data_IF_840453529118
#
_entry.id   IF_840453529118
#
_cell.length_a   1.000
_cell.length_b   1.000
_cell.length_c   1.000
_cell.angle_alpha   90.00
_cell.angle_beta   90.00
_cell.angle_gamma   90.00
#
_symmetry.space_group_name_H-M   'P 1'
#
loop_
_entity.id
_entity.type
_entity.pdbx_description
1 polymer ?
#
# COMPACT_ATOMS: atom_id res chain seq x y z
N UNK A 1 -15.73 -19.06 -35.01
CA UNK A 1 -14.56 -18.28 -35.81
C UNK A 1 -13.46 -18.13 -35.14
N UNK A 2 -12.30 -18.69 -35.60
CA UNK A 2 -10.55 -18.84 -34.28
C UNK A 2 -10.36 -17.04 -34.80
N UNK A 3 -10.01 -15.77 -33.80
CA UNK A 3 -9.62 -15.23 -34.14
C UNK A 3 -8.36 -15.35 -34.66
N UNK A 4 -7.79 -14.93 -35.85
CA UNK A 4 -6.00 -14.96 -36.19
C UNK A 4 -5.76 -13.83 -35.08
N UNK A 5 -4.61 -14.63 -34.57
CA UNK A 5 -3.20 -13.92 -33.95
C UNK A 5 -2.74 -12.83 -35.06
N UNK A 6 -2.85 -11.42 -34.81
CA UNK A 6 -2.76 -10.46 -35.47
C UNK A 6 -1.18 -10.68 -35.61
N UNK A 7 -0.17 -11.15 -36.34
CA UNK A 7 1.07 -11.51 -36.63
C UNK A 7 1.66 -9.88 -36.26
N UNK A 8 2.24 -9.69 -35.38
CA UNK A 8 3.51 -8.65 -35.39
C UNK A 8 4.45 -8.40 -36.89
N UNK A 9 3.78 -6.87 -37.24
CA UNK A 9 4.71 -6.36 -38.46
C UNK A 9 5.97 -6.31 -38.17
N UNK A 10 6.53 -7.02 -39.30
CA UNK A 10 8.20 -6.44 -39.19
C UNK A 10 8.87 -5.79 -38.68
N UNK A 11 9.74 -6.08 -37.44
CA UNK A 11 10.48 -4.73 -37.22
C UNK A 11 9.72 -3.80 -36.16
N UNK A 12 8.84 -4.02 -35.52
CA UNK A 12 7.75 -3.42 -34.00
C UNK A 12 7.77 -5.02 -33.38
N UNK A 13 8.44 -4.01 -32.03
CA UNK A 13 8.12 -5.04 -30.98
C UNK A 13 7.17 -5.00 -30.02
N UNK A 14 6.79 -5.95 -29.39
CA UNK A 14 5.71 -5.85 -28.26
C UNK A 14 5.75 -5.69 -27.14
N UNK A 15 5.36 -5.15 -26.08
CA UNK A 15 5.12 -5.37 -24.93
C UNK A 15 3.95 -5.48 -24.54
N UNK A 16 3.61 -6.37 -23.75
CA UNK A 16 2.58 -6.93 -22.98
C UNK A 16 3.01 -6.29 -21.51
N UNK A 17 1.55 -5.63 -21.11
CA UNK A 17 1.72 -5.37 -19.46
C UNK A 17 0.50 -6.38 -19.29
N UNK A 18 0.60 -6.79 -17.93
CA UNK A 18 -0.24 -7.66 -17.38
C UNK A 18 -0.73 -6.85 -15.91
N UNK A 19 -1.65 -6.34 -15.84
CA UNK A 19 -2.06 -5.60 -14.81
C UNK A 19 -2.26 -3.92 -15.50
N UNK A 20 -3.58 -3.58 -15.32
CA UNK A 20 -3.75 -2.08 -15.51
C UNK A 20 -4.15 -1.00 -14.91
N UNK A 21 -3.21 -1.22 -13.64
CA UNK A 21 -3.12 0.34 -12.42
C UNK A 21 -1.54 0.54 -12.60
N UNK A 22 -1.42 0.92 -11.44
CA UNK A 22 -0.68 2.00 -10.86
C UNK A 22 1.04 1.43 -11.53
N UNK A 23 1.19 0.82 -11.30
CA UNK A 23 2.55 0.34 -11.64
C UNK A 23 2.90 -0.45 -13.26
N UNK A 24 1.54 -0.94 -14.15
CA UNK A 24 1.68 -1.72 -15.13
C UNK A 24 1.36 -0.37 -15.99
N UNK A 25 0.15 0.69 -16.05
CA UNK A 25 -0.02 1.50 -16.45
C UNK A 25 1.11 3.14 -16.53
N UNK A 26 2.12 2.91 -15.51
CA UNK A 26 3.06 4.17 -15.45
C UNK A 26 3.87 3.44 -16.21
N UNK A 27 4.77 2.02 -16.19
CA UNK A 27 5.29 1.23 -17.11
C UNK A 27 5.21 1.77 -18.71
N UNK A 28 3.66 1.22 -18.88
CA UNK A 28 3.42 1.39 -20.22
C UNK A 28 3.07 3.28 -21.38
N UNK A 29 2.81 3.87 -20.21
CA UNK A 29 2.51 5.40 -20.87
C UNK A 29 3.97 5.96 -20.68
N UNK A 30 5.13 5.15 -19.92
CA UNK A 30 6.22 5.82 -19.85
C UNK A 30 7.26 5.36 -21.14
N UNK A 31 7.36 4.33 -21.49
CA UNK A 31 7.74 3.38 -22.49
C UNK A 31 7.20 3.90 -23.72
N UNK A 32 5.71 4.46 -23.64
CA UNK A 32 5.34 5.01 -25.03
C UNK A 32 5.39 6.65 -25.52
N UNK A 33 6.40 7.07 -23.93
CA UNK A 33 6.83 8.67 -24.10
C UNK A 33 8.17 8.22 -25.08
N UNK A 34 8.84 7.28 -24.90
CA UNK A 34 10.31 6.85 -25.54
C UNK A 34 10.04 6.30 -26.93
N UNK A 35 9.60 5.50 -26.94
CA UNK A 35 8.92 4.64 -28.56
C UNK A 35 7.64 4.89 -29.12
N UNK A 36 7.75 5.46 -30.06
CA UNK A 36 6.25 5.57 -31.12
C UNK A 36 5.26 4.61 -31.65
N UNK A 37 4.10 4.14 -31.55
CA UNK A 37 3.06 3.40 -31.84
C UNK A 37 3.82 2.31 -32.53
N UNK A 38 4.83 2.88 -34.18
CA UNK A 38 5.28 2.21 -34.91
C UNK A 38 6.42 1.20 -34.57
N UNK A 39 7.31 1.96 -33.93
CA UNK A 39 8.27 1.16 -33.03
C UNK A 39 7.69 0.40 -32.06
N UNK A 40 7.12 0.54 -31.73
CA UNK A 40 6.43 -0.58 -30.20
C UNK A 40 4.60 -0.31 -29.90
N UNK A 41 4.42 -1.41 -30.54
CA UNK A 41 2.90 -2.07 -29.68
C UNK A 41 2.96 -2.26 -28.54
N UNK A 42 1.86 -1.75 -27.62
CA UNK A 42 1.64 -1.78 -26.82
C UNK A 42 0.01 -2.21 -25.94
N UNK A 43 0.40 -3.62 -25.65
CA UNK A 43 -1.46 -4.30 -24.65
C UNK A 43 -1.31 -4.62 -23.47
N UNK A 44 -2.31 -3.80 -22.75
CA UNK A 44 -2.08 -3.78 -21.87
C UNK A 44 -3.41 -4.35 -21.42
N UNK A 45 -3.33 -5.65 -20.07
CA UNK A 45 -4.57 -6.82 -19.66
C UNK A 45 -4.79 -6.19 -18.27
N UNK A 46 -6.05 -5.80 -18.18
CA UNK A 46 -6.84 -5.48 -16.55
C UNK A 46 -7.94 -6.50 -16.57
N UNK A 47 -8.10 -7.65 -15.88
CA UNK A 47 -9.54 -8.28 -15.06
C UNK A 47 -10.46 -7.31 -14.46
N UNK A 48 -10.49 -5.93 -14.02
CA UNK A 48 -10.92 -5.82 -13.24
C UNK A 48 -11.79 -4.58 -14.43
N UNK A 49 -12.66 -3.58 -13.56
CA UNK A 49 -13.47 -2.65 -14.53
C UNK A 49 -12.69 -1.40 -15.12
N UNK A 50 -11.75 -1.25 -13.79
CA UNK A 50 -11.24 -0.11 -13.90
C UNK A 50 -9.89 0.05 -14.14
N UNK A 51 -9.33 1.28 -14.37
CA UNK A 51 -8.13 1.46 -14.57
C UNK A 51 -7.68 2.85 -14.42
N UNK A 52 -6.05 2.75 -13.43
CA UNK A 52 -5.79 4.16 -13.19
C UNK A 52 -6.04 4.86 -12.11
N UNK A 53 -6.84 4.31 -11.15
CA UNK A 53 -7.78 4.90 -10.57
C UNK A 53 -6.47 4.84 -8.61
N UNK A 54 -6.99 6.00 -7.81
CA UNK A 54 -6.75 5.60 -6.66
C UNK A 54 -7.61 4.83 -5.28
N UNK A 55 -6.64 3.59 -5.22
CA UNK A 55 -7.11 2.59 -4.21
C UNK A 55 -7.34 3.37 -2.74
N UNK A 56 -6.64 4.19 -2.34
CA UNK A 56 -6.29 4.52 -1.13
C UNK A 56 -7.07 5.93 -1.16
N UNK A 57 -8.01 6.32 -2.07
CA UNK A 57 -9.04 7.18 -1.98
C UNK A 57 -10.28 6.75 -1.86
N UNK A 58 -10.64 4.96 -1.70
CA UNK A 58 -11.83 4.10 -1.27
C UNK A 58 -12.35 4.47 -0.10
N UNK A 59 -11.74 4.39 1.15
CA UNK A 59 -11.83 4.58 2.67
C UNK A 59 -12.71 5.96 2.33
N UNK A 60 -12.16 7.21 1.59
CA UNK A 60 -12.80 8.06 1.67
C UNK A 60 -13.87 8.74 1.26
N UNK A 61 -14.11 7.60 0.25
CA UNK A 61 -15.45 8.06 -0.54
C UNK A 61 -16.61 6.83 -0.01
N UNK A 62 -16.34 6.07 0.66
CA UNK A 62 -17.16 5.09 1.69
C UNK A 62 -17.48 6.12 2.30
N UNK A 63 -16.71 6.76 3.20
CA UNK A 63 -16.64 7.57 4.53
C UNK A 63 -17.49 8.88 4.02
N UNK A 64 -17.83 9.50 2.39
CA UNK A 64 -17.86 10.14 1.87
C UNK A 64 -17.42 11.57 1.94
N UNK A 65 -16.04 11.90 2.00
CA UNK A 65 -14.84 12.72 2.11
C UNK A 65 -14.99 12.92 0.58
N UNK A 66 -15.40 11.94 -0.03
CA UNK A 66 -14.98 12.09 -1.62
C UNK A 66 -16.49 11.83 -1.70
N UNK A 67 -17.02 12.72 -2.95
CA UNK A 67 -18.42 12.71 -3.07
C UNK A 67 -18.43 11.50 -4.49
N UNK A 68 -18.28 11.26 -5.53
CA UNK A 68 -18.51 10.81 -6.51
C UNK A 68 -16.64 9.38 -6.86
N UNK A 69 -17.17 8.45 -6.88
CA UNK A 69 -16.51 7.45 -7.44
C UNK A 69 -15.63 7.74 -8.52
N UNK A 70 -15.84 8.50 -9.46
CA UNK A 70 -15.63 8.69 -10.60
C UNK A 70 -14.01 10.06 -10.33
N UNK A 71 -14.06 10.85 -9.29
CA UNK A 71 -12.97 11.51 -8.88
C UNK A 71 -11.73 10.87 -8.31
N UNK A 72 -11.55 9.67 -7.91
CA UNK A 72 -10.82 8.69 -7.52
C UNK A 72 -9.86 7.63 -8.99
N UNK A 73 -10.69 8.63 -10.25
CA UNK A 73 -9.88 7.68 -11.65
C UNK A 73 -8.94 9.10 -11.99
N UNK A 74 -7.56 8.67 -11.91
CA UNK A 74 -6.88 9.15 -12.69
C UNK A 74 -6.71 9.59 -14.37
N UNK A 75 -7.08 8.35 -14.52
CA UNK A 75 -7.00 8.48 -16.07
C UNK A 75 -7.91 7.27 -16.67
N UNK A 76 -8.91 7.59 -17.52
CA UNK A 76 -9.57 6.56 -18.20
C UNK A 76 -9.29 5.28 -19.32
N UNK A 77 -10.10 4.25 -19.74
CA UNK A 77 -9.09 3.52 -20.67
C UNK A 77 -9.03 4.48 -22.06
N UNK A 78 -10.14 5.33 -22.14
CA UNK A 78 -10.14 5.95 -23.60
C UNK A 78 -8.77 6.68 -23.75
N UNK A 79 -8.67 7.52 -22.75
CA UNK A 79 -7.48 8.41 -22.84
C UNK A 79 -5.90 7.59 -22.75
N UNK A 80 -6.34 6.30 -22.59
CA UNK A 80 -4.75 5.08 -22.47
C UNK A 80 -4.79 5.22 -24.20
N UNK A 81 -5.85 4.47 -24.76
CA UNK A 81 -5.90 4.00 -26.11
C UNK A 81 -5.98 5.07 -27.25
N UNK A 82 -6.28 6.25 -27.05
CA UNK A 82 -6.01 7.74 -27.94
C UNK A 82 -4.57 7.90 -27.73
N UNK A 83 -3.78 7.40 -26.60
CA UNK A 83 -2.15 7.46 -26.26
C UNK A 83 -1.59 6.16 -27.62
N UNK A 84 -2.27 5.35 -27.83
CA UNK A 84 -1.50 4.21 -28.64
C UNK A 84 -1.42 2.98 -27.39
N UNK A 85 -2.20 2.61 -25.99
CA UNK A 85 -2.44 1.95 -25.29
C UNK A 85 -3.51 0.84 -25.63
N UNK A 86 -2.84 0.04 -26.24
CA UNK A 86 -4.11 -1.01 -26.30
C UNK A 86 -5.01 -2.06 -24.95
N UNK A 87 -5.65 -0.64 -24.21
CA UNK A 87 -5.79 -1.33 -22.98
C UNK A 87 -7.25 -2.09 -23.18
N UNK A 88 -7.10 -3.46 -22.21
CA UNK A 88 -7.88 -4.59 -22.54
C UNK A 88 -8.99 -4.93 -21.00
N UNK A 89 -9.64 -4.07 -20.83
CA UNK A 89 -10.28 -4.52 -19.23
C UNK A 89 -11.20 -5.59 -19.40
N UNK A 90 -11.43 -6.08 -18.14
CA UNK A 90 -12.25 -7.44 -18.01
C UNK A 90 -11.51 -8.69 -19.13
N UNK A 91 -10.42 -8.41 -18.99
CA UNK A 91 -9.67 -9.44 -19.87
C UNK A 91 -8.12 -10.06 -18.87
N UNK A 92 -8.33 -10.97 -17.95
CA UNK A 92 -7.47 -11.55 -17.17
C UNK A 92 -6.73 -12.28 -17.70
N UNK A 93 -5.06 -12.63 -17.62
CA UNK A 93 -4.18 -13.08 -17.96
C UNK A 93 -4.05 -14.88 -17.04
N UNK A 94 -4.22 -15.68 -17.90
CA UNK A 94 -4.70 -16.92 -16.74
C UNK A 94 -3.37 -17.82 -16.82
N UNK A 95 -2.21 -17.76 -17.90
CA UNK A 95 -1.03 -18.33 -18.03
C UNK A 95 -0.07 -18.02 -18.92
N UNK A 96 1.41 -17.79 -18.41
CA UNK A 96 2.33 -17.47 -18.74
C UNK A 96 3.30 -18.65 -19.39
N UNK A 97 3.57 -18.87 -20.84
CA UNK A 97 4.36 -19.60 -21.29
C UNK A 97 5.55 -18.45 -21.78
N UNK A 98 6.55 -18.36 -20.76
CA UNK A 98 7.84 -17.86 -20.62
C UNK A 98 9.06 -18.76 -21.95
N UNK A 99 8.70 -19.97 -22.31
CA UNK A 99 9.35 -20.25 -23.36
C UNK A 99 9.07 -19.82 -24.42
N UNK A 100 7.67 -20.01 -24.99
CA UNK A 100 6.97 -19.46 -26.07
C UNK A 100 6.76 -18.42 -26.63
N UNK A 101 7.26 -17.11 -25.17
CA UNK A 101 7.30 -15.76 -25.16
C UNK A 101 5.84 -15.15 -25.52
N UNK A 102 4.63 -15.89 -25.15
CA UNK A 102 3.52 -15.55 -25.10
C UNK A 102 2.49 -15.85 -23.58
N UNK A 103 1.38 -14.94 -23.76
CA UNK A 103 0.56 -14.81 -22.75
C UNK A 103 -1.04 -15.57 -22.83
N UNK A 104 -1.25 -16.13 -22.26
CA UNK A 104 -2.93 -16.53 -22.66
C UNK A 104 -3.69 -15.59 -21.95
N UNK A 105 -4.76 -15.12 -22.17
CA UNK A 105 -5.25 -13.93 -21.87
C UNK A 105 -7.23 -14.22 -22.12
N UNK A 106 -8.09 -14.64 -21.51
CA UNK A 106 -9.34 -14.92 -20.74
C UNK A 106 -10.33 -13.77 -21.03
N UNK A 107 -11.02 -13.22 -22.14
CA UNK A 107 -12.21 -12.47 -21.55
C UNK A 107 -13.28 -12.42 -20.59
N UNK A 108 -13.26 -11.91 -19.15
CA UNK A 108 -13.81 -12.14 -18.24
C UNK A 108 -15.54 -12.48 -18.58
N UNK A 109 -16.49 -11.57 -19.13
CA UNK A 109 -17.64 -11.40 -19.57
C UNK A 109 -17.73 -12.94 -20.41
N UNK A 110 -17.24 -12.96 -21.37
CA UNK A 110 -17.67 -14.10 -22.61
C UNK A 110 -17.03 -15.66 -22.43
N UNK A 111 -15.78 -15.14 -21.70
CA UNK A 111 -14.74 -16.62 -20.95
C UNK A 111 -14.23 -16.83 -22.57
N UNK A 112 -14.45 -16.22 -23.69
CA UNK A 112 -13.37 -15.98 -24.95
C UNK A 112 -11.70 -16.41 -24.65
N UNK A 113 -10.84 -17.26 -24.78
CA UNK A 113 -9.15 -17.28 -24.68
C UNK A 113 -8.80 -17.36 -25.80
N UNK A 114 -7.33 -16.58 -25.67
CA UNK A 114 -6.38 -15.72 -26.94
C UNK A 114 -5.11 -16.03 -26.28
N UNK A 115 -4.30 -16.15 -27.52
CA UNK A 115 -2.60 -16.34 -27.34
C UNK A 115 -2.45 -14.75 -27.69
N UNK A 116 -1.17 -13.89 -27.10
CA UNK A 116 -0.66 -12.81 -27.32
C UNK A 116 1.08 -12.89 -26.92
N UNK A 117 1.64 -12.83 -28.28
CA UNK A 117 2.58 -12.91 -28.23
C UNK A 117 3.35 -11.92 -27.39
N UNK A 118 4.74 -11.55 -27.15
CA UNK A 118 5.36 -10.45 -26.77
C UNK A 118 6.84 -10.64 -26.97
N UNK A 119 7.59 -9.60 -26.64
CA UNK A 119 9.02 -9.38 -27.26
C UNK A 119 9.63 -8.52 -25.53
N UNK A 120 8.78 -7.88 -25.38
CA UNK A 120 8.85 -7.73 -23.73
C UNK A 120 7.85 -8.23 -23.10
N UNK A 121 8.01 -8.40 -21.60
CA UNK A 121 6.59 -8.50 -20.55
C UNK A 121 6.83 -7.53 -19.57
N UNK A 122 5.41 -7.06 -18.67
CA UNK A 122 5.52 -6.48 -17.56
C UNK A 122 4.81 -7.07 -16.87
N UNK A 123 4.76 -7.49 -15.48
CA UNK A 123 3.99 -8.24 -14.32
C UNK A 123 3.97 -7.06 -13.62
N UNK A 124 2.58 -6.79 -13.55
CA UNK A 124 1.81 -5.84 -12.23
C UNK A 124 0.79 -6.18 -12.22
N UNK A 125 0.74 -7.63 -11.38
CA UNK A 125 -0.29 -7.75 -11.13
C UNK A 125 -0.31 -7.57 -9.43
N UNK A 126 -0.17 -6.78 -9.15
CA UNK A 126 -0.12 -5.73 -7.79
C UNK A 126 -0.52 -7.39 -6.47
N UNK A 127 -1.41 -6.71 -5.52
CA UNK A 127 -1.76 -7.63 -4.51
C UNK A 127 -2.95 -7.97 -4.02
N UNK A 128 -3.66 -8.86 -3.82
CA UNK A 128 -4.97 -9.54 -2.69
C UNK A 128 -5.05 -9.42 -1.49
N UNK A 129 -6.31 -9.06 -1.13
CA UNK A 129 -6.82 -8.78 0.07
C UNK A 129 -6.43 -10.65 0.75
N UNK A 130 -6.00 -10.58 2.21
CA UNK A 130 -6.14 -11.58 2.77
C UNK A 130 -7.56 -11.60 2.97
N UNK A 131 -7.85 -13.16 2.70
CA UNK A 131 -9.40 -13.86 3.56
C UNK A 131 -9.24 -14.65 3.53
N UNK A 132 -9.28 -15.18 5.04
CA UNK A 132 -8.57 -16.64 5.82
C UNK A 132 -9.58 -17.43 5.38
N UNK A 133 -9.87 -18.61 5.67
CA UNK A 133 -10.51 -19.51 5.44
C UNK A 133 -10.93 -19.81 6.60
N UNK A 134 -12.09 -19.26 7.24
CA UNK A 134 -12.61 -19.47 8.48
C UNK A 134 -14.74 -19.74 8.19
N UNK A 135 -14.79 -20.17 8.74
CA UNK A 135 -16.16 -20.88 8.47
C UNK A 135 -17.23 -18.87 8.40
N UNK A 136 -17.77 -19.23 7.74
CA UNK A 136 -18.67 -18.02 7.31
C UNK A 136 -18.60 -16.09 6.68
N UNK A 137 -17.02 -16.77 6.48
CA UNK A 137 -16.28 -15.64 5.42
C UNK A 137 -16.94 -15.65 4.33
N UNK A 138 -17.26 -16.13 3.92
CA UNK A 138 -18.10 -15.18 2.39
C UNK A 138 -19.71 -15.40 2.35
N UNK A 139 -19.70 -15.05 3.67
CA UNK A 139 -21.22 -14.49 4.10
C UNK A 139 -21.72 -13.23 3.57
N UNK A 140 -22.98 -12.61 3.15
CA UNK A 140 -23.54 -11.45 3.09
C UNK A 140 -23.37 -10.48 4.02
N UNK A 141 -22.62 -9.70 3.36
CA UNK A 141 -22.32 -8.49 4.62
C UNK A 141 -20.61 -8.66 4.88
N UNK A 142 -20.06 -9.44 4.35
CA UNK A 142 -18.71 -9.47 4.20
C UNK A 142 -17.65 -9.05 3.34
N UNK A 143 -16.76 -7.70 3.39
CA UNK A 143 -16.12 -6.79 2.57
C UNK A 143 -14.64 -6.94 2.75
N UNK A 144 -13.94 -6.86 1.49
CA UNK A 144 -12.53 -6.33 1.37
C UNK A 144 -12.79 -5.15 0.91
N UNK A 145 -11.58 -4.66 0.90
CA UNK A 145 -11.74 -3.07 0.49
C UNK A 145 -10.36 -2.98 -0.33
N UNK A 146 -10.23 -2.87 -1.72
CA UNK A 146 -9.09 -2.86 -2.60
C UNK A 146 -9.00 -2.16 -4.23
N UNK A 147 -10.60 -2.25 -4.80
CA UNK A 147 -10.92 -2.20 -6.05
C UNK A 147 -11.98 -0.99 -5.73
N UNK A 148 -12.34 -0.52 -6.68
CA UNK A 148 -13.26 0.49 -6.66
C UNK A 148 -14.99 -0.32 -6.72
N UNK A 149 -14.89 -1.75 -7.30
CA UNK A 149 -16.14 -2.53 -7.61
C UNK A 149 -16.53 -3.03 -5.98
N UNK A 150 -14.75 -2.91 -5.27
CA UNK A 150 -15.81 -3.49 -3.49
C UNK A 150 -15.99 -2.84 -2.97
N UNK A 151 -15.86 -1.15 -2.79
CA UNK A 151 -16.22 0.24 -2.63
C UNK A 151 -17.12 0.30 -2.91
N UNK A 152 -17.67 -0.18 -4.24
CA UNK A 152 -19.08 0.36 -4.67
C UNK A 152 -20.36 -1.14 -3.90
N UNK A 153 -19.88 -2.01 -3.58
CA UNK A 153 -20.02 -3.44 -3.23
C UNK A 153 -20.81 -3.46 -1.98
N UNK A 154 -19.50 -2.48 -0.82
CA UNK A 154 -19.53 -2.12 0.11
C UNK A 154 -21.14 -1.00 0.73
N UNK A 155 -20.72 -0.26 0.04
CA UNK A 155 -21.68 0.77 0.25
C UNK A 155 -22.98 0.20 -0.18
N UNK A 156 -23.58 -0.35 -1.28
CA UNK A 156 -24.59 -1.35 -1.39
C UNK A 156 -25.42 -1.90 -0.61
N UNK A 157 -24.15 -2.33 0.30
CA UNK A 157 -24.55 -3.36 1.50
C UNK A 157 -24.78 -2.69 2.44
N UNK A 158 -24.27 -1.33 2.70
CA UNK A 158 -24.83 -0.30 3.76
C UNK A 158 -25.52 0.40 3.52
N UNK A 159 -26.38 0.29 2.29
CA UNK A 159 -28.08 0.85 2.02
C UNK A 159 -28.71 0.09 2.34
N UNK A 160 -28.26 -1.37 2.45
CA UNK A 160 -29.27 -2.30 2.73
C UNK A 160 -29.26 -2.82 3.96
N UNK A 161 -28.76 -2.75 4.89
CA UNK A 161 -28.41 -3.46 6.18
C UNK A 161 -29.01 -2.87 7.03
N UNK A 162 -29.86 -3.74 7.92
CA UNK A 162 -31.26 -3.92 8.43
C UNK A 162 -30.97 -2.95 9.74
N UNK A 163 -29.75 -2.90 10.68
CA UNK A 163 -28.56 -2.55 11.37
C UNK A 163 -27.55 -1.94 11.65
N UNK A 164 -27.45 -1.10 11.90
CA UNK A 164 -25.83 0.06 12.12
C UNK A 164 -24.87 -0.47 12.87
N UNK A 165 -24.72 -1.68 12.87
CA UNK A 165 -23.39 -2.28 13.75
C UNK A 165 -22.31 -3.10 12.82
N UNK A 166 -21.06 -2.36 12.89
CA UNK A 166 -20.11 -2.92 12.11
C UNK A 166 -18.86 -3.13 12.58
N UNK A 167 -18.55 -4.64 12.29
CA UNK A 167 -16.89 -5.01 12.76
C UNK A 167 -16.13 -4.70 11.63
N UNK A 168 -14.92 -4.15 12.30
CA UNK A 168 -13.54 -4.30 11.25
C UNK A 168 -12.71 -5.32 11.66
N UNK A 169 -12.20 -6.06 10.91
CA UNK A 169 -11.16 -7.22 11.36
C UNK A 169 -9.99 -6.87 11.01
N UNK A 170 -9.24 -6.50 11.72
CA UNK A 170 -7.99 -6.11 11.62
C UNK A 170 -7.73 -4.22 11.44
N UNK A 171 -7.09 -3.61 12.33
CA UNK A 171 -6.12 -2.65 12.64
C UNK A 171 -4.99 -1.88 12.36
N UNK A 172 -5.27 -2.31 11.19
CA UNK A 172 -4.42 -1.84 9.75
C UNK A 172 -4.55 -0.82 9.50
N UNK A 173 -3.45 -0.13 8.63
CA UNK A 173 -4.04 1.26 7.66
C UNK A 173 -5.70 1.45 6.96
N UNK A 174 -5.84 0.12 6.18
CA UNK A 174 -7.39 0.07 5.73
C UNK A 174 -8.12 -0.14 6.92
N UNK A 175 -7.96 -0.48 7.67
CA UNK A 175 -9.23 -0.69 8.96
C UNK A 175 -9.34 -0.02 9.92
N UNK A 176 -7.55 0.93 10.02
CA UNK A 176 -8.34 2.19 11.02
C UNK A 176 -9.25 3.13 10.06
N UNK A 177 -8.86 3.56 8.77
CA UNK A 177 -9.43 4.44 7.76
C UNK A 177 -11.10 3.98 7.61
N UNK A 178 -11.07 2.33 7.45
CA UNK A 178 -12.53 2.20 7.10
C UNK A 178 -13.16 2.24 8.77
N UNK A 179 -12.68 1.48 9.64
CA UNK A 179 -13.32 2.63 11.30
C UNK A 179 -14.47 3.87 10.89
N UNK A 180 -13.29 4.74 10.93
CA UNK A 180 -13.91 6.04 10.50
C UNK A 180 -14.27 6.32 9.44
N UNK A 181 -14.11 5.69 8.32
CA UNK A 181 -15.63 5.81 6.96
C UNK A 181 -16.66 5.71 7.54
N UNK A 182 -16.88 4.12 8.77
CA UNK A 182 -18.25 3.65 8.98
C UNK A 182 -18.85 4.29 10.36
N UNK A 183 -17.79 5.07 11.16
CA UNK A 183 -18.41 5.97 12.02
C UNK A 183 -19.13 6.96 11.27
N UNK A 184 -18.17 7.73 10.32
CA UNK A 184 -19.56 8.84 9.54
C UNK A 184 -20.02 8.18 8.44
N UNK A 185 -20.81 7.26 8.55
CA UNK A 185 -21.86 6.81 7.85
C UNK A 185 -22.66 6.00 8.94
N UNK A 186 -22.50 6.41 10.59
CA UNK A 186 -23.43 6.36 11.53
C UNK A 186 -23.83 5.08 11.90
N UNK A 187 -22.66 4.37 11.83
CA UNK A 187 -22.57 2.40 12.05
C UNK A 187 -21.87 2.87 13.94
N UNK A 188 -21.99 1.63 14.37
CA UNK A 188 -21.45 1.59 16.32
C UNK A 188 -20.65 0.82 15.33
N UNK A 189 -19.13 0.87 15.86
CA UNK A 189 -18.01 0.16 15.00
C UNK A 189 -17.43 -0.85 16.14
N UNK A 190 -16.93 -1.86 16.12
CA UNK A 190 -15.87 -2.85 17.26
C UNK A 190 -14.93 -2.69 15.16
N UNK A 191 -14.13 -2.67 15.92
CA UNK A 191 -12.13 -2.87 15.94
C UNK A 191 -11.82 -4.53 16.42
N UNK A 192 -12.05 -5.49 15.84
CA UNK A 192 -10.89 -6.82 16.32
C UNK A 192 -9.75 -6.73 15.82
N UNK A 193 -8.65 -6.86 16.36
CA UNK A 193 -7.48 -6.50 16.59
C UNK A 193 -6.74 -7.49 17.13
N UNK A 194 -5.48 -8.30 16.24
CA UNK A 194 -5.01 -9.86 16.74
C UNK A 194 -3.54 -9.22 17.26
N UNK A 195 -3.46 -8.13 17.04
CA UNK A 195 -1.97 -7.22 18.10
C UNK A 195 -2.42 -6.45 19.17
N UNK A 196 -1.55 -6.51 20.01
CA UNK A 196 -2.16 -5.52 21.18
C UNK A 196 -2.29 -4.14 21.25
N UNK A 197 -1.93 -3.74 20.28
CA UNK A 197 -1.91 -2.03 19.32
C UNK A 197 -2.66 -1.87 18.35
N UNK A 198 -3.42 -0.59 17.70
CA UNK A 198 -3.53 -0.87 16.27
C UNK A 198 -2.40 -0.49 16.12
N UNK A 199 -2.02 -0.45 14.70
CA UNK A 199 -1.58 0.08 13.62
C UNK A 199 -0.01 -0.80 13.99
N UNK A 200 -0.05 -1.93 13.37
CA UNK A 200 1.56 -3.03 13.94
C UNK A 200 2.32 -2.41 12.55
N UNK A 201 2.07 -1.37 12.12
CA UNK A 201 3.73 -0.79 11.50
C UNK A 201 4.37 -0.13 12.34
N UNK A 202 3.66 0.63 13.70
CA UNK A 202 4.49 1.57 14.56
C UNK A 202 5.16 0.32 15.72
N UNK A 203 5.47 1.02 16.94
CA UNK A 203 5.59 -0.20 17.97
C UNK A 203 4.74 0.68 18.86
N UNK A 204 4.70 -0.48 19.89
CA UNK A 204 3.41 -0.37 20.70
C UNK A 204 3.24 0.55 21.53
N UNK A 205 4.06 1.45 21.61
CA UNK A 205 3.77 2.40 22.37
C UNK A 205 3.27 4.28 21.73
N UNK A 206 3.27 3.67 20.53
CA UNK A 206 3.26 4.75 19.12
C UNK A 206 1.58 4.06 19.11
N UNK A 207 1.79 3.17 18.97
CA UNK A 207 0.04 3.06 18.71
C UNK A 207 -0.80 2.86 19.48
N UNK A 208 -0.29 3.19 20.79
CA UNK A 208 -1.79 3.19 21.84
C UNK A 208 -2.35 4.65 21.60
N UNK A 209 -1.56 5.47 21.03
CA UNK A 209 -1.91 6.72 21.05
C UNK A 209 -2.66 6.69 19.59
N UNK A 210 -2.93 6.09 19.26
CA UNK A 210 -3.72 5.75 17.84
C UNK A 210 -5.00 5.33 18.60
N UNK A 211 -5.24 4.19 19.38
CA UNK A 211 -5.96 3.44 20.14
C UNK A 211 -7.00 4.41 20.89
N UNK A 212 -6.31 5.27 21.83
CA UNK A 212 -6.52 6.27 22.67
C UNK A 212 -7.49 7.23 22.04
N UNK A 213 -7.07 8.06 20.36
CA UNK A 213 -7.99 8.40 19.19
C UNK A 213 -9.34 7.91 18.29
N UNK A 214 -9.07 6.48 18.72
CA UNK A 214 -10.29 5.62 17.97
C UNK A 214 -11.08 5.74 19.21
N UNK A 215 -10.54 5.51 20.35
CA UNK A 215 -11.78 5.49 21.35
C UNK A 215 -12.37 6.84 21.48
N UNK A 216 -11.80 7.72 21.32
CA UNK A 216 -12.76 9.07 21.62
C UNK A 216 -13.62 9.39 20.20
N UNK A 217 -13.46 8.67 19.24
CA UNK A 217 -14.39 8.24 18.19
C UNK A 217 -15.44 7.57 18.55
N UNK A 218 -15.38 7.48 19.68
CA UNK A 218 -16.73 5.89 20.06
C UNK A 218 -16.18 4.30 19.22
N UNK A 219 -15.35 4.58 18.55
CA UNK A 219 -15.18 2.98 18.17
C UNK A 219 -14.76 2.84 19.48
N UNK A 220 -14.87 0.56 19.16
CA UNK A 220 -14.65 0.05 20.12
C UNK A 220 -13.82 -0.92 19.84
N UNK A 221 -12.71 -0.75 20.58
CA UNK A 221 -11.16 -1.63 19.87
C UNK A 221 -10.95 -2.88 21.04
N UNK A 222 -10.81 -4.00 20.16
CA UNK A 222 -10.70 -5.37 21.07
C UNK A 222 -9.50 -5.74 20.13
N UNK A 223 -8.71 -5.76 21.02
CA UNK A 223 -7.16 -5.85 21.23
C UNK A 223 -7.11 -7.35 21.46
N UNK A 224 -5.55 -8.61 21.15
CA UNK A 224 -5.52 -9.33 21.44
C UNK A 224 -6.64 -10.38 20.75
N UNK A 225 -7.38 -10.10 20.04
CA UNK A 225 -8.72 -11.23 19.45
C UNK A 225 -8.17 -11.60 18.01
N UNK A 226 -8.50 -13.16 18.05
CA UNK A 226 -8.47 -13.48 16.94
C UNK A 226 -9.74 -14.61 16.55
N UNK A 227 -10.22 -13.65 14.95
CA UNK A 227 -11.31 -14.16 14.72
C UNK A 227 -11.53 -15.37 14.36
N UNK A 228 -12.56 -16.28 14.43
CA UNK A 228 -12.39 -17.80 14.04
C UNK A 228 -13.61 -18.11 13.70
N UNK A 229 -14.38 -17.16 13.34
CA UNK A 229 -15.45 -17.80 12.62
C UNK A 229 -16.62 -16.17 12.02
N UNK A 230 -17.31 -16.16 11.22
CA UNK A 230 -18.20 -15.00 10.64
C UNK A 230 -19.52 -16.38 11.38
N UNK A 231 -20.59 -15.15 11.97
CA UNK A 231 -21.68 -16.26 11.98
C UNK A 231 -22.90 -15.79 11.29
N UNK A 232 -23.83 -16.27 10.34
CA UNK A 232 -24.59 -16.28 9.79
C UNK A 232 -26.30 -16.37 10.17
N UNK A 233 -27.69 -15.98 9.36
CA UNK A 233 -28.77 -15.58 9.83
C UNK A 233 -29.00 -16.55 9.00
N UNK A 234 -30.23 -17.38 9.10
CA UNK A 234 -31.01 -18.01 8.09
C UNK A 234 -30.99 -17.61 6.84
N UNK A 235 -30.92 -16.26 6.97
CA UNK A 235 -31.32 -15.69 5.07
C UNK A 235 -29.33 -15.13 4.25
N UNK A 236 -28.34 -16.01 5.01
CA UNK A 236 -27.27 -16.32 4.70
C UNK A 236 -26.16 -14.72 4.85
N UNK A 237 -27.13 -13.74 5.46
CA UNK A 237 -26.96 -12.49 6.36
C UNK A 237 -25.81 -12.74 7.24
N UNK A 238 -24.53 -12.05 7.40
CA UNK A 238 -23.64 -11.82 8.75
C UNK A 238 -24.58 -11.21 9.63
N UNK A 239 -24.62 -11.86 11.17
CA UNK A 239 -24.78 -11.40 12.25
C UNK A 239 -24.22 -11.07 13.01
N UNK A 240 -22.68 -11.88 13.37
CA UNK A 240 -22.06 -11.48 14.37
C UNK A 240 -20.31 -11.94 13.95
N UNK A 241 -19.91 -11.59 14.39
CA UNK A 241 -18.03 -12.18 13.73
C UNK A 241 -17.95 -12.84 16.05
N UNK A 242 -17.34 -14.07 15.65
CA UNK A 242 -16.55 -14.55 16.91
C UNK A 242 -15.44 -14.68 16.90
N UNK A 243 -14.72 -14.87 17.97
CA UNK A 243 -13.49 -15.10 18.41
C UNK A 243 -13.57 -16.18 19.70
N UNK A 244 -12.85 -16.45 19.88
CA UNK A 244 -12.35 -17.51 21.19
C UNK A 244 -13.19 -17.15 22.35
N UNK A 245 -13.36 -16.11 22.31
CA UNK A 245 -13.75 -15.35 24.19
C UNK A 245 -15.21 -14.91 24.33
N UNK A 246 -15.47 -14.65 22.57
CA UNK A 246 -16.64 -13.61 22.10
C UNK A 246 -17.68 -13.64 20.91
N UNK A 247 -18.84 -13.45 21.28
CA UNK A 247 -19.34 -13.13 19.89
C UNK A 247 -19.99 -11.58 19.82
N UNK A 248 -19.45 -11.05 18.69
CA UNK A 248 -19.40 -9.69 17.94
C UNK A 248 -20.88 -9.07 17.39
N UNK A 249 -21.82 -8.83 17.60
CA UNK A 249 -22.76 -8.56 16.69
C UNK A 249 -22.30 -7.51 16.05
N UNK A 250 -22.68 -7.75 14.34
CA UNK A 250 -22.62 -7.05 13.04
C UNK A 250 -23.97 -7.50 12.01
N UNK A 251 -23.67 -6.24 11.49
CA UNK A 251 -24.64 -6.01 10.34
C UNK A 251 -24.00 -6.13 9.04
N UNK A 252 -22.60 -5.76 9.39
CA UNK A 252 -21.28 -5.21 8.16
C UNK A 252 -19.95 -5.27 8.66
N UNK A 253 -19.21 -6.70 7.98
CA UNK A 253 -18.19 -6.72 8.30
C UNK A 253 -17.29 -6.16 7.28
N UNK A 254 -16.00 -5.47 7.62
CA UNK A 254 -14.76 -5.23 6.46
C UNK A 254 -13.60 -5.97 7.01
N UNK A 255 -13.18 -6.40 6.26
CA UNK A 255 -11.73 -7.40 6.15
C UNK A 255 -10.48 -6.19 6.09
N UNK A 256 -9.83 -5.86 7.42
CA UNK A 256 -8.84 -5.02 6.55
C UNK A 256 -6.98 -5.49 7.35
N UNK A 257 -7.15 -6.87 7.22
CA UNK A 257 -6.27 -8.10 7.38
C UNK A 257 -4.71 -7.74 6.57
N UNK A 258 -5.04 -7.32 5.66
CA UNK A 258 -3.53 -6.79 4.80
C UNK A 258 -3.61 -7.49 3.71
N UNK A 259 -2.44 -7.47 2.88
CA UNK A 259 -2.64 -7.69 1.40
C UNK A 259 -1.30 -9.01 1.48
N UNK A 260 -1.42 -9.80 0.24
CA UNK A 260 0.02 -10.26 -0.14
C UNK A 260 0.01 -10.20 -1.65
N UNK A 261 1.43 -10.76 -2.06
CA UNK A 261 1.63 -10.57 -3.75
C UNK A 261 0.72 -11.16 -4.82
N UNK A 262 0.19 -10.68 -5.18
CA UNK A 262 -0.22 -11.82 -6.85
C UNK A 262 0.96 -12.07 -7.83
N UNK A 263 1.29 -13.12 -7.04
CA UNK A 263 2.29 -14.41 -7.98
C UNK A 263 1.88 -15.74 -8.47
N UNK A 264 0.42 -15.97 -8.84
CA UNK A 264 0.46 -17.24 -9.10
C UNK A 264 0.44 -17.19 -10.26
N UNK A 265 0.43 -16.06 -11.45
CA UNK A 265 0.90 -16.55 -12.47
C UNK A 265 2.28 -16.59 -12.87
N UNK A 266 3.16 -15.92 -12.21
CA UNK A 266 4.59 -16.24 -11.91
C UNK A 266 4.87 -17.20 -11.33
N UNK A 267 4.33 -17.78 -10.48
CA UNK A 267 4.69 -19.43 -9.69
C UNK A 267 4.76 -20.26 -10.65
N UNK A 268 3.45 -20.11 -10.95
CA UNK A 268 2.90 -21.22 -12.10
C UNK A 268 3.84 -21.53 -13.09
N UNK A 269 4.53 -19.84 -13.72
CA UNK A 269 5.67 -20.06 -14.56
C UNK A 269 7.31 -20.08 -14.12
N UNK A 270 7.42 -20.68 -13.09
CA UNK A 270 8.74 -20.84 -12.65
C UNK A 270 9.88 -19.99 -12.48
N UNK A 271 8.94 -18.27 -12.30
CA UNK A 271 9.61 -16.91 -12.13
C UNK A 271 9.71 -16.91 -10.46
N UNK A 272 11.21 -16.55 -9.97
CA UNK A 272 12.06 -16.31 -8.80
C UNK A 272 10.56 -15.54 -7.59
N UNK A 273 10.43 -16.32 -6.77
CA UNK A 273 9.94 -15.18 -5.84
C UNK A 273 10.80 -15.45 -4.41
N UNK A 274 10.73 -14.21 -4.01
CA UNK A 274 11.39 -13.99 -2.37
C UNK A 274 10.46 -14.61 -1.12
N UNK A 275 11.00 -14.24 -0.70
CA UNK A 275 10.70 -14.84 0.98
C UNK A 275 9.45 -14.96 1.63
N UNK A 276 8.72 -13.48 1.35
CA UNK A 276 7.50 -12.85 1.05
C UNK A 276 6.49 -13.31 -0.16
N UNK A 277 6.70 -13.99 -0.79
CA UNK A 277 6.16 -14.34 -1.60
C UNK A 277 5.76 -13.47 -2.92
N UNK A 278 6.60 -12.57 -2.86
CA UNK A 278 6.88 -11.77 -4.25
C UNK A 278 7.84 -11.72 -5.53
N UNK A 279 7.80 -11.65 -6.13
CA UNK A 279 8.78 -11.49 -7.59
C UNK A 279 9.97 -10.64 -7.20
N UNK A 280 11.20 -11.36 -7.14
CA UNK A 280 12.63 -11.14 -7.02
C UNK A 280 13.05 -10.34 -8.45
N UNK A 281 13.15 -8.90 -7.90
CA UNK A 281 14.25 -8.12 -9.37
C UNK A 281 15.46 -7.72 -8.98
N UNK A 282 16.25 -7.19 -10.17
CA UNK A 282 17.15 -6.40 -10.34
C UNK A 282 16.68 -4.92 -9.58
N UNK A 283 17.78 -3.83 -9.99
CA UNK A 283 17.61 -2.25 -9.88
C UNK A 283 16.83 -2.15 -10.99
N UNK A 284 17.25 -2.75 -12.13
CA UNK A 284 15.97 -2.37 -13.40
C UNK A 284 14.85 -2.68 -13.90
N UNK A 285 14.37 -3.41 -12.38
CA UNK A 285 12.91 -4.01 -12.35
C UNK A 285 13.11 -5.10 -13.24
N UNK A 286 14.05 -5.56 -13.47
CA UNK A 286 13.86 -6.85 -14.36
C UNK A 286 13.94 -7.88 -13.50
N UNK A 287 13.23 -8.98 -13.65
CA UNK A 287 13.16 -10.16 -13.09
C UNK A 287 14.13 -11.42 -13.46
N UNK A 288 14.39 -11.61 -12.05
CA UNK A 288 16.33 -12.20 -12.06
C UNK A 288 16.01 -13.45 -12.69
N UNK A 289 16.85 -13.51 -13.55
CA UNK A 289 17.38 -14.47 -14.70
C UNK A 289 16.42 -14.02 -15.86
N UNK A 290 15.90 -13.26 -16.09
CA UNK A 290 15.55 -13.28 -17.38
C UNK A 290 15.30 -11.38 -18.07
N UNK A 291 15.54 -11.08 -19.44
CA UNK A 291 16.38 -10.03 -19.71
C UNK A 291 15.27 -9.79 -20.34
N UNK A 292 14.12 -9.68 -20.75
CA UNK A 292 12.33 -9.62 -21.44
C UNK A 292 11.45 -9.48 -20.85
N UNK A 293 11.85 -9.57 -19.31
CA UNK A 293 10.38 -9.97 -18.12
C UNK A 293 10.77 -8.44 -16.75
N UNK A 294 9.82 -7.80 -16.50
CA UNK A 294 10.28 -6.80 -15.88
C UNK A 294 8.87 -7.29 -15.14
N UNK A 295 8.79 -6.72 -13.39
CA UNK A 295 7.96 -6.75 -12.74
C UNK A 295 8.06 -5.86 -11.56
N UNK A 296 6.67 -4.93 -11.41
CA UNK A 296 6.65 -3.64 -10.24
C UNK A 296 5.37 -3.38 -9.68
N UNK A 297 4.92 -2.65 -8.72
CA UNK A 297 4.31 -2.69 -8.00
C UNK A 297 4.01 -3.67 -6.89
N UNK A 298 2.83 -3.84 -6.35
CA UNK A 298 2.57 -5.03 -5.03
C UNK A 298 2.51 -5.92 -5.35
N UNK A 299 3.53 -6.63 -6.22
CA UNK A 299 3.91 -8.10 -6.61
C UNK A 299 5.26 -8.21 -6.48
N UNK A 300 6.07 -7.06 -6.28
CA UNK A 300 7.34 -7.48 -5.98
C UNK A 300 7.32 -7.55 -4.46
N UNK A 301 8.99 -8.03 -4.13
CA UNK A 301 9.77 -7.81 -3.19
C UNK A 301 10.82 -6.35 -3.48
N UNK A 302 10.55 -5.60 -2.68
CA UNK A 302 12.11 -4.87 -2.87
C UNK A 302 12.92 -4.50 -1.30
N UNK A 303 14.35 -3.93 -2.31
CA UNK A 303 15.08 -3.98 -0.77
C UNK A 303 14.77 -2.53 0.14
N UNK A 304 14.53 -2.70 1.20
CA UNK A 304 14.73 -1.91 2.46
C UNK A 304 15.96 -0.98 2.68
N UNK A 305 16.38 -0.25 2.29
CA UNK A 305 17.82 0.59 2.49
C UNK A 305 18.19 0.46 3.41
N UNK A 306 17.23 0.57 4.83
CA UNK A 306 17.86 0.52 6.21
C UNK A 306 18.41 -0.98 6.85
N UNK A 307 17.58 -2.10 6.65
CA UNK A 307 18.14 -3.08 6.82
C UNK A 307 18.66 -4.09 5.71
N UNK A 308 19.10 -3.54 4.75
CA UNK A 308 19.30 -4.17 3.80
C UNK A 308 19.02 -5.65 3.39
N UNK A 309 17.42 -6.16 3.92
CA UNK A 309 16.66 -6.91 3.55
C UNK A 309 15.78 -6.98 2.49
N UNK A 310 15.29 -8.12 1.89
CA UNK A 310 13.79 -8.35 0.96
C UNK A 310 12.60 -7.58 1.24
N UNK A 311 11.77 -6.91 1.19
CA UNK A 311 10.66 -7.05 1.82
C UNK A 311 9.49 -6.73 0.88
N UNK A 312 8.36 -7.26 1.47
CA UNK A 312 7.17 -6.92 0.65
C UNK A 312 6.37 -5.71 1.25
N UNK A 313 6.38 -4.34 0.60
CA UNK A 313 5.84 -3.00 0.89
C UNK A 313 4.93 -2.67 0.05
N UNK A 314 3.65 -2.83 -0.11
CA UNK A 314 2.63 -2.57 -0.71
C UNK A 314 2.13 -1.01 -1.10
N UNK A 315 2.20 -0.14 -1.96
CA UNK A 315 2.81 1.49 -1.51
C UNK A 315 2.00 1.88 -2.76
N UNK A 316 1.51 2.74 -2.76
CA UNK A 316 1.09 3.23 -4.96
C UNK A 316 2.12 4.06 -4.99
N UNK A 317 3.05 4.96 -4.12
CA UNK A 317 4.09 5.84 -4.12
C UNK A 317 5.41 4.94 -4.84
N UNK A 318 5.66 3.15 -4.59
CA UNK A 318 6.50 2.42 -4.61
C UNK A 318 6.27 1.58 -6.26
N UNK A 319 4.65 1.68 -6.54
CA UNK A 319 4.23 1.14 -7.72
C UNK A 319 4.45 2.32 -8.88
N UNK A 320 3.59 3.38 -9.27
CA UNK A 320 4.43 4.59 -10.00
C UNK A 320 5.61 4.74 -10.24
N UNK A 321 6.77 4.41 -8.81
CA UNK A 321 8.12 4.65 -9.36
C UNK A 321 8.74 3.56 -10.08
N UNK A 322 8.27 2.12 -10.00
CA UNK A 322 8.39 1.05 -10.05
C UNK A 322 8.04 1.25 -12.23
N UNK A 323 7.03 1.77 -12.03
CA UNK A 323 6.18 1.81 -13.65
C UNK A 323 7.16 2.99 -14.55
N UNK A 324 7.71 4.26 -14.01
CA UNK A 324 8.68 4.85 -14.39
C UNK A 324 10.11 3.88 -15.05
N UNK A 325 10.54 3.39 -13.70
CA UNK A 325 11.91 2.65 -14.30
C UNK A 325 11.60 1.62 -14.97
N UNK A 326 10.74 0.89 -15.14
CA UNK A 326 10.48 -0.39 -15.94
C UNK A 326 10.26 0.46 -17.71
N UNK A 327 9.02 1.15 -17.72
CA UNK A 327 9.24 1.84 -18.88
C UNK A 327 10.01 2.47 -19.54
N UNK A 328 11.52 3.34 -18.67
CA UNK A 328 12.54 3.74 -19.09
C UNK A 328 12.95 2.66 -19.61
N UNK A 329 13.44 1.90 -19.34
CA UNK A 329 14.27 0.85 -19.70
C UNK A 329 13.29 -0.29 -20.62
N UNK A 330 12.22 -0.43 -20.68
CA UNK A 330 11.51 -0.83 -21.71
C UNK A 330 11.71 -0.13 -22.97
N UNK A 331 11.68 1.35 -22.81
CA UNK A 331 11.70 2.15 -24.00
C UNK A 331 13.28 2.92 -24.47
N UNK A 332 14.23 1.67 -24.37
CA UNK A 332 15.31 1.44 -24.45
C UNK A 332 16.31 2.81 -23.88
N UNK A 333 16.13 3.31 -22.82
CA UNK A 333 16.64 4.00 -21.82
C UNK A 333 17.39 3.21 -20.65
N UNK A 334 17.79 3.41 -19.75
CA UNK A 334 18.24 3.19 -18.57
C UNK A 334 17.98 4.13 -17.35
N UNK A 335 17.31 3.06 -16.36
CA UNK A 335 17.36 3.73 -15.16
C UNK A 335 16.91 2.30 -14.13
N UNK A 336 17.08 2.80 -12.78
CA UNK A 336 17.11 1.37 -11.49
C UNK A 336 16.26 2.09 -10.33
N UNK A 337 15.63 1.66 -9.97
CA UNK A 337 15.03 1.50 -8.65
C UNK A 337 15.69 1.73 -7.17
N UNK A 338 16.25 2.43 -6.41
CA UNK A 338 17.39 2.44 -5.69
C UNK A 338 16.79 1.10 -4.18
N UNK A 339 15.25 1.02 -4.12
CA UNK A 339 15.05 0.50 -2.71
C UNK A 339 13.86 1.44 -2.25
N UNK A 340 13.71 1.20 -0.84
CA UNK A 340 12.92 1.63 -0.35
C UNK A 340 13.26 2.21 1.72
N UNK A 341 12.80 2.97 1.94
CA UNK A 341 12.67 3.50 3.62
C UNK A 341 11.42 2.77 3.98
N UNK A 342 10.27 2.48 3.40
CA UNK A 342 9.18 2.60 3.76
C UNK A 342 8.27 3.19 4.34
N UNK A 343 8.57 4.73 4.08
CA UNK A 343 7.94 5.74 4.22
C UNK A 343 6.01 5.17 4.48
N UNK A 344 4.99 5.48 5.35
CA UNK A 344 3.74 5.80 5.11
C UNK A 344 3.49 6.63 6.03
N UNK A 345 2.05 7.40 5.58
CA UNK A 345 1.19 7.83 6.52
C UNK A 345 -0.27 7.69 6.27
N UNK A 346 -0.70 7.50 7.65
CA UNK A 346 -2.66 7.55 7.62
C UNK A 346 -2.66 8.49 8.44
N UNK A 347 -4.31 8.62 8.68
CA UNK A 347 -5.29 9.90 9.25
C UNK A 347 -6.30 8.73 10.14
N UNK A 348 -6.74 9.36 11.22
CA UNK A 348 -7.50 8.89 11.67
C UNK A 348 -8.40 10.09 12.67
N UNK A 349 -9.13 9.80 11.81
CA UNK A 349 -9.74 11.57 12.68
C UNK A 349 -9.22 12.66 12.35
N UNK A 350 -8.84 13.61 13.06
CA UNK A 350 -7.61 14.77 13.31
C UNK A 350 -6.68 14.57 13.73
N UNK A 351 -6.02 12.97 14.13
CA UNK A 351 -4.81 12.15 14.15
C UNK A 351 -4.27 12.06 12.73
N UNK A 352 -2.92 12.45 12.88
CA UNK A 352 -2.44 12.00 11.51
C UNK A 352 -1.17 11.19 12.50
N UNK A 353 -0.59 9.68 11.22
CA UNK A 353 -0.34 9.20 11.87
C UNK A 353 1.24 8.70 10.69
N UNK A 354 2.41 8.65 10.73
CA UNK A 354 3.62 8.55 9.92
C UNK A 354 4.77 7.77 10.48
N UNK A 355 5.39 7.30 9.71
CA UNK A 355 6.41 6.20 9.98
C UNK A 355 7.09 6.20 8.77
N UNK A 356 8.83 6.40 8.93
CA UNK A 356 9.66 5.63 8.15
C UNK A 356 10.54 5.28 8.77
N UNK A 357 11.36 4.10 7.93
CA UNK A 357 12.28 3.17 8.07
C UNK A 357 12.05 2.44 9.33
N UNK A 358 12.86 1.39 10.11
CA UNK A 358 12.66 0.59 11.37
C UNK A 358 12.16 0.60 12.54
N UNK A 359 10.76 -0.18 12.77
CA UNK A 359 10.61 0.08 14.27
C UNK A 359 11.38 -0.95 14.81
N UNK A 360 11.19 -0.98 16.37
CA UNK A 360 12.35 -1.64 17.17
C UNK A 360 12.38 -3.22 17.23
N UNK A 361 11.23 -3.67 16.90
CA UNK A 361 11.35 -5.38 16.45
C UNK A 361 11.85 -5.46 15.47
N UNK A 362 11.79 -4.27 14.21
CA UNK A 362 12.28 -4.61 12.77
C UNK A 362 13.84 -4.47 13.18
N UNK A 363 14.56 -3.64 13.74
CA UNK A 363 15.66 -3.15 14.38
C UNK A 363 16.40 -4.60 15.01
N UNK A 364 15.96 -5.61 15.93
CA UNK A 364 16.21 -6.35 16.74
C UNK A 364 16.23 -7.71 16.10
N UNK A 365 14.94 -7.98 14.87
CA UNK A 365 15.17 -8.97 13.99
C UNK A 365 16.47 -9.15 13.07
N UNK A 366 16.68 -8.09 12.99
CA UNK A 366 17.96 -7.78 11.55
C UNK A 366 19.60 -7.90 12.48
N UNK A 367 19.46 -8.13 14.01
CA UNK A 367 20.83 -7.92 14.57
C UNK A 367 21.42 -6.52 14.92
N UNK A 368 20.56 -5.18 14.92
CA UNK A 368 20.85 -3.72 14.45
C UNK A 368 20.73 -3.57 16.52
N UNK A 369 22.14 -3.32 16.82
CA UNK A 369 21.72 -2.43 18.29
C UNK A 369 21.43 -1.00 18.29
N UNK A 370 20.33 -0.18 18.86
CA UNK A 370 20.24 0.55 18.73
C UNK A 370 19.68 1.19 20.30
N UNK A 371 19.00 2.85 19.67
CA UNK A 371 18.92 3.38 21.10
C UNK A 371 17.67 4.05 20.30
N UNK A 372 16.55 3.89 21.03
CA UNK A 372 15.31 4.63 20.94
C UNK A 372 15.11 5.50 22.15
N UNK A 373 14.50 7.12 21.30
CA UNK A 373 14.29 8.25 22.24
C UNK A 373 12.53 8.18 21.50
N UNK A 374 12.10 9.18 22.87
CA UNK A 374 10.12 9.58 22.48
C UNK A 374 10.37 10.83 23.30
N UNK A 375 10.23 11.85 22.53
CA UNK A 375 9.51 13.07 22.80
C UNK A 375 8.24 13.78 22.58
N UNK A 376 7.86 14.11 23.44
CA UNK A 376 6.41 15.47 22.99
C UNK A 376 6.93 16.50 22.57
N UNK A 377 6.49 16.96 21.56
CA UNK A 377 6.41 18.76 21.18
C UNK A 377 4.88 18.98 20.33
N UNK A 378 4.71 20.02 19.80
CA UNK A 378 3.53 20.72 19.17
C UNK A 378 4.22 20.89 17.89
N UNK A 379 3.13 20.72 17.23
CA UNK A 379 3.01 21.14 15.85
C UNK A 379 3.40 22.82 15.14
N UNK A 380 3.22 23.61 15.48
CA UNK A 380 3.88 25.08 15.63
C UNK A 380 4.59 25.43 17.07
N UNK A 381 4.84 26.45 17.05
CA UNK A 381 5.24 27.53 18.15
C UNK A 381 3.65 27.28 19.26
N UNK A 382 4.00 27.29 20.47
CA UNK A 382 3.40 26.66 21.55
C UNK A 382 2.17 27.94 21.86
N UNK A 383 2.96 28.74 21.94
CA UNK A 383 1.79 30.30 22.28
C UNK A 383 1.14 30.47 21.04
N UNK A 384 1.67 29.99 19.28
CA UNK A 384 0.47 30.24 18.25
C UNK A 384 -0.56 29.30 18.55
N UNK A 385 -2.06 30.37 18.65
CA UNK A 385 -3.19 29.30 17.91
C UNK A 385 -3.00 28.40 17.08
N UNK A 386 -4.30 27.39 17.95
CA UNK A 386 -3.89 26.06 16.76
C UNK A 386 -2.63 25.34 17.12
N UNK A 387 -1.50 25.47 17.70
CA UNK A 387 -1.00 24.44 18.06
C UNK A 387 -1.21 23.00 19.44
N UNK A 388 -0.84 22.25 18.67
CA UNK A 388 -1.51 20.75 19.13
C UNK A 388 -0.45 19.80 19.43
N UNK A 389 -0.41 19.13 20.43
CA UNK A 389 0.61 17.90 20.42
C UNK A 389 0.92 16.94 19.39
N UNK A 390 2.35 16.81 19.37
CA UNK A 390 2.99 15.94 18.78
C UNK A 390 4.05 15.01 19.40
N UNK A 391 3.79 13.69 19.55
CA UNK A 391 4.58 13.11 19.48
C UNK A 391 5.64 12.21 18.32
N UNK A 392 6.85 12.15 18.43
CA UNK A 392 7.82 11.93 17.65
C UNK A 392 8.69 10.36 18.50
N UNK A 393 8.89 9.52 18.20
CA UNK A 393 9.90 8.42 18.00
C UNK A 393 10.56 8.36 17.29
N UNK A 394 12.45 8.10 17.28
CA UNK A 394 13.55 8.24 16.93
C UNK A 394 14.33 6.70 17.23
N UNK A 395 14.87 5.51 16.49
CA UNK A 395 15.93 4.94 15.99
C UNK A 395 17.01 5.26 15.74
N UNK A 396 17.89 5.50 16.56
CA UNK A 396 19.41 5.25 16.03
C UNK A 396 20.37 4.11 16.34
N UNK A 397 21.27 3.50 15.65
CA UNK A 397 22.39 2.62 15.83
C UNK A 397 23.13 3.11 16.18
N UNK A 398 23.05 2.63 17.75
CA UNK A 398 24.26 2.71 18.83
C UNK A 398 26.11 2.87 18.49
N UNK A 399 26.13 2.08 17.37
CA UNK A 399 28.02 2.59 17.28
C UNK A 399 27.63 3.43 16.16
N UNK A 400 27.79 3.61 15.08
CA UNK A 400 27.38 4.88 14.13
C UNK A 400 26.59 6.18 14.02
N UNK A 401 25.62 5.82 15.32
CA UNK A 401 24.16 7.19 15.28
C UNK A 401 23.56 7.08 13.89
N UNK A 402 23.64 6.28 12.99
CA UNK A 402 23.00 6.50 11.51
C UNK A 402 21.78 6.33 12.31
N UNK A 403 20.90 7.34 11.36
CA UNK A 403 19.28 6.89 11.71
C UNK A 403 18.77 5.73 11.13
N UNK A 404 17.96 5.10 11.63
CA UNK A 404 17.36 3.82 11.82
C UNK A 404 15.43 3.91 11.18
N UNK A 405 14.76 4.62 11.88
CA UNK A 405 13.76 4.89 11.78
C UNK A 405 12.54 6.29 12.79
N UNK A 406 11.57 6.42 12.33
CA UNK A 406 11.01 7.52 12.97
C UNK A 406 9.33 7.36 12.90
N UNK A 407 8.72 7.45 13.87
CA UNK A 407 7.72 7.25 13.92
C UNK A 407 6.56 8.35 14.42
N UNK A 408 6.01 9.35 13.76
CA UNK A 408 5.43 10.57 14.11
C UNK A 408 3.53 10.55 14.47
N UNK A 409 3.19 10.47 15.26
CA UNK A 409 1.72 11.12 16.14
C UNK A 409 1.48 11.93 16.32
N UNK A 410 0.41 12.84 15.73
CA UNK A 410 0.33 14.42 16.16
C UNK A 410 -1.24 14.60 15.32
N UNK A 411 -1.13 15.89 15.69
CA UNK A 411 -2.43 16.41 14.78
C UNK A 411 -1.78 17.37 13.63
N UNK A 412 -2.19 18.33 13.00
CA UNK A 412 -1.95 18.89 11.56
C UNK A 412 -0.21 18.77 11.36
N UNK A 413 -0.27 18.99 10.48
CA UNK A 413 1.74 18.52 10.43
C UNK A 413 2.17 17.60 10.99
N UNK A 414 2.06 16.23 11.44
CA UNK A 414 2.58 15.58 12.06
C UNK A 414 3.10 14.36 10.83
N UNK A 415 2.20 14.70 9.93
CA UNK A 415 2.94 13.31 8.91
C UNK A 415 3.65 13.70 8.13
N UNK A 416 3.28 15.12 7.38
CA UNK A 416 4.36 15.49 6.57
C UNK A 416 5.59 15.48 6.92
N UNK A 417 5.75 16.19 8.40
CA UNK A 417 7.62 15.75 8.92
C UNK A 417 8.07 14.85 8.83
N UNK A 418 7.46 13.73 8.56
CA UNK A 418 7.94 12.21 8.33
C UNK A 418 9.31 12.34 6.80
N UNK A 419 8.65 13.54 6.24
CA UNK A 419 9.30 13.37 4.92
C UNK A 419 10.74 14.10 5.15
N UNK A 420 10.84 14.80 6.29
CA UNK A 420 12.49 15.06 6.44
C UNK A 420 13.04 13.45 7.43
N UNK A 421 12.73 12.89 7.68
CA UNK A 421 13.27 11.41 8.28
C UNK A 421 13.54 10.58 6.87
N UNK A 422 12.12 10.51 5.94
CA UNK A 422 12.53 9.73 5.29
C UNK A 422 13.84 10.04 4.12
N UNK A 423 13.99 11.25 3.83
CA UNK A 423 15.46 12.50 3.20
C UNK A 423 16.87 11.44 4.33
N UNK A 424 16.43 11.73 5.49
CA UNK A 424 17.58 11.48 6.12
C UNK A 424 18.44 9.91 6.37
N UNK A 425 17.40 9.01 6.10
CA UNK A 425 17.67 7.60 5.79
C UNK A 425 18.16 7.36 4.27
N UNK A 426 17.10 8.19 3.77
CA UNK A 426 17.43 8.14 1.89
C UNK A 426 19.49 8.35 1.99
N UNK A 427 19.38 9.24 2.65
CA UNK A 427 21.25 9.74 2.36
C UNK A 427 21.90 8.71 3.50
N UNK A 428 21.09 8.15 4.27
CA UNK A 428 22.30 7.53 5.76
C UNK A 428 22.95 8.19 6.31
N UNK A 429 21.88 9.33 6.91
CA UNK A 429 22.47 10.44 7.84
C UNK A 429 22.61 9.55 9.18
N UNK A 430 23.11 10.39 9.68
CA UNK A 430 23.91 9.96 11.34
C UNK A 430 22.24 11.09 11.94
N UNK A 431 22.17 10.74 13.14
CA UNK A 431 21.53 11.08 13.93
C UNK A 431 22.15 12.94 14.66
N UNK A 432 23.47 12.70 14.25
CA UNK A 432 24.03 13.95 14.75
C UNK A 432 24.11 14.84 13.66
N UNK A 433 24.18 14.35 12.39
CA UNK A 433 23.97 15.24 11.32
C UNK A 433 22.53 15.82 11.21
N UNK A 434 21.57 15.05 11.17
CA UNK A 434 20.27 15.60 11.65
C UNK A 434 20.64 16.56 12.20
N UNK A 435 21.16 17.11 13.55
CA UNK A 435 21.08 17.98 14.18
C UNK A 435 21.35 19.25 13.69
N UNK A 436 22.06 19.72 12.55
CA UNK A 436 22.34 20.77 11.78
C UNK A 436 21.84 20.82 10.68
N UNK A 437 20.41 20.14 10.00
CA UNK A 437 19.87 20.84 9.07
C UNK A 437 19.01 21.81 9.15
N UNK A 438 19.15 22.76 8.24
CA UNK A 438 18.24 23.95 8.28
C UNK A 438 16.99 24.05 7.76
N UNK A 439 16.63 23.55 8.97
CA UNK A 439 14.49 23.78 8.79
C UNK A 439 14.20 25.05 8.40
N UNK A 440 13.41 25.30 7.46
CA UNK A 440 12.45 26.27 7.81
C UNK A 440 11.17 26.62 9.01
N UNK A 441 11.31 27.45 9.87
CA UNK A 441 11.13 28.29 11.01
C UNK A 441 10.08 29.50 10.66
N UNK A 442 8.71 29.36 11.13
CA UNK A 442 8.39 30.66 11.61
C UNK A 442 7.31 29.84 12.81
N UNK A 443 6.50 31.01 13.47
CA UNK A 443 5.66 30.49 14.51
C UNK A 443 4.18 29.74 14.49
N UNK A 444 3.72 29.79 12.82
CA UNK A 444 2.35 29.27 12.65
C UNK A 444 3.05 27.93 12.02
N UNK A 445 4.10 27.63 11.66
CA UNK A 445 4.30 26.15 10.54
C UNK A 445 5.14 25.31 11.85
N UNK A 446 6.19 26.06 12.50
CA UNK A 446 7.27 24.93 13.60
C UNK A 446 7.79 25.67 15.06
N UNK A 447 7.84 25.24 15.80
CA UNK A 447 8.54 26.18 16.85
C UNK A 447 9.98 25.85 16.63
N UNK A 448 10.77 26.70 17.29
CA UNK A 448 12.07 27.13 16.76
C UNK A 448 13.01 25.87 16.52
N UNK A 449 12.94 24.71 17.32
CA UNK A 449 13.68 23.83 16.76
C UNK A 449 12.54 22.51 16.60
N UNK A 450 12.30 22.12 15.34
CA UNK A 450 11.80 21.46 14.92
C UNK A 450 11.41 20.11 15.46
N UNK A 451 10.19 19.46 15.96
CA UNK A 451 10.19 18.07 16.10
C UNK A 451 11.05 16.88 16.21
N UNK A 452 11.31 17.45 14.80
CA UNK A 452 12.02 15.75 14.21
C UNK A 452 13.69 16.28 14.99
N UNK A 453 14.06 17.64 14.63
CA UNK A 453 15.52 17.85 15.47
C UNK A 453 15.60 17.67 16.92
N UNK A 454 14.79 17.81 17.36
CA UNK A 454 14.33 18.07 19.25
C UNK A 454 14.87 16.18 19.14
N UNK A 455 14.34 15.43 18.82
CA UNK A 455 14.18 13.84 18.29
C UNK A 455 15.59 13.53 18.31
N UNK A 456 16.06 14.29 17.34
CA UNK A 456 17.73 13.90 16.93
C UNK A 456 18.88 14.08 17.70
N UNK A 457 18.97 15.29 18.39
CA UNK A 457 19.22 15.79 19.62
C UNK A 457 19.34 15.07 20.67
N UNK A 458 18.25 14.41 21.33
CA UNK A 458 18.20 13.75 22.09
C UNK A 458 18.75 12.20 21.86
N UNK A 459 18.13 11.46 20.30
CA UNK A 459 18.89 10.67 19.80
C UNK A 459 20.57 10.44 20.02
N UNK A 460 21.01 11.51 19.25
CA UNK A 460 22.39 11.88 19.21
C UNK A 460 22.81 11.58 20.63
N UNK A 461 22.82 12.57 22.09
CA UNK A 461 22.81 12.65 23.17
C UNK A 461 22.72 11.30 23.87
N UNK A 462 22.13 10.26 23.57
CA UNK A 462 22.17 8.83 24.12
C UNK A 462 23.02 7.56 23.33
N UNK A 463 23.34 8.26 22.14
CA UNK A 463 23.90 7.54 21.80
C UNK A 463 25.77 7.46 21.85
N UNK A 464 26.06 9.02 22.28
CA UNK A 464 27.01 9.15 22.70
C UNK A 464 27.74 8.62 24.47
N UNK A 465 26.43 8.65 25.11
CA UNK A 465 26.50 8.26 26.46
C UNK A 465 26.81 6.69 26.31
N UNK A 466 26.91 6.00 25.35
CA UNK A 466 27.71 4.47 25.02
C UNK A 466 29.09 4.70 24.18
#
# INVERSE_FOLDING_TARGET
>A
MSMSDGGARPGRERLVVVGGDAAGMSAASQARRLKDPDALEIVAFERGHFTSFSACGIPYWVGGDVAERDQLIARTPEEHRERGIDLRLRTEVTELDVAGKRVRARDVDSGAESWTSYDRLVLATGARPVRPELPGIDAQGVHGVQTLDDGQALLDTLSRARGRRAVVVGAGYIGVEMAEALINRGYEVTVLNRGSEPMSTLDPDMGRLVHTAMEGLGITMVNDATVTKVLTGDDGWVRAVATEDAEYPADVVVLGIGVRPDTALARAAGLPLGAHGGLLTDRAMRVRGHDDIWAGGDCVEVLDLVSGQQRHIALGTHANKHGQVIGTNVGGGYATFPGVVGTAVSKVCDLEIARTGLREKDARRVGLRYEAVTIESTSRAGYYPGASPMTVKMLAERRTGRLLGVQIVGREGAAKRVDVAAVALTAGMTVEQMTALDLGYAPPFSPVWDPVLVAARKAATKVRDF
#
